data_IF_266734306370
#
_entry.id   IF_266734306370
#
_cell.length_a   1.000
_cell.length_b   1.000
_cell.length_c   1.000
_cell.angle_alpha   90.00
_cell.angle_beta   90.00
_cell.angle_gamma   90.00
#
_symmetry.space_group_name_H-M   'P 1'
#
loop_
_entity.id
_entity.type
_entity.pdbx_description
1 polymer ?
#
# COMPACT_ATOMS: atom_id res chain seq x y z
N UNK A 1 -21.69 -2.46 -0.62
CA UNK A 1 -20.33 -3.02 -1.26
C UNK A 1 -19.53 -3.53 -0.18
N UNK A 2 -18.61 -4.68 -0.59
CA UNK A 2 -18.43 -5.44 0.80
C UNK A 2 -16.56 -5.12 0.76
N UNK A 3 -15.93 -4.62 1.79
CA UNK A 3 -14.65 -4.47 1.62
C UNK A 3 -13.51 -4.99 2.35
N UNK A 4 -12.10 -5.06 2.38
CA UNK A 4 -11.37 -6.17 3.07
C UNK A 4 -10.45 -4.96 2.98
N UNK A 5 -9.61 -4.73 4.09
CA UNK A 5 -8.29 -3.88 4.37
C UNK A 5 -7.31 -4.92 4.87
N UNK A 6 -6.13 -4.65 4.28
CA UNK A 6 -4.98 -5.56 4.11
C UNK A 6 -3.79 -4.05 4.38
N UNK A 7 -3.56 -4.17 5.82
CA UNK A 7 -2.77 -3.12 6.70
C UNK A 7 -1.20 -3.75 7.17
N UNK A 8 -0.14 -3.33 7.37
CA UNK A 8 1.11 -3.67 7.65
C UNK A 8 2.50 -3.00 6.81
N UNK A 9 3.43 -3.41 7.76
CA UNK A 9 4.43 -2.93 6.63
C UNK A 9 4.79 -3.44 5.67
N UNK A 10 6.14 -2.35 5.13
CA UNK A 10 6.62 -2.16 4.16
C UNK A 10 7.22 -3.77 3.85
N UNK A 11 7.28 -4.60 2.66
CA UNK A 11 7.77 -5.59 2.33
C UNK A 11 7.42 -7.01 3.05
N UNK A 12 5.72 -6.73 3.80
CA UNK A 12 5.21 -7.87 3.92
C UNK A 12 4.54 -9.00 3.23
N UNK A 13 4.49 -8.48 1.94
CA UNK A 13 3.82 -9.03 0.99
C UNK A 13 2.49 -9.43 0.65
N UNK A 14 1.83 -7.73 1.25
CA UNK A 14 0.71 -6.93 0.78
C UNK A 14 -0.16 -7.78 -0.28
N UNK A 15 0.58 -6.78 -0.91
CA UNK A 15 0.33 -6.31 -2.39
C UNK A 15 -0.22 -7.97 -3.46
N UNK A 16 0.72 -8.41 -3.15
CA UNK A 16 1.21 -10.39 -3.39
C UNK A 16 -0.13 -11.13 -3.26
N UNK A 17 -0.78 -10.97 -2.13
CA UNK A 17 -1.61 -11.50 -1.72
C UNK A 17 -3.06 -11.51 -1.88
N UNK A 18 -2.45 -9.61 -1.42
CA UNK A 18 -4.26 -9.03 -2.05
C UNK A 18 -4.52 -9.20 -3.55
N UNK A 19 -3.52 -9.37 -4.25
CA UNK A 19 -4.13 -9.52 -5.94
C UNK A 19 -4.85 -10.94 -5.95
N UNK A 20 -3.99 -11.88 -5.40
CA UNK A 20 -3.94 -13.28 -5.63
C UNK A 20 -5.33 -13.51 -4.79
N UNK A 21 -6.08 -12.80 -3.21
CA UNK A 21 -7.32 -13.31 -2.88
C UNK A 21 -8.49 -12.25 -3.63
N UNK A 22 -8.59 -10.92 -4.32
CA UNK A 22 -9.04 -10.34 -5.08
C UNK A 22 -9.46 -11.16 -6.35
N UNK A 23 -8.70 -11.86 -7.21
CA UNK A 23 -9.08 -12.87 -8.49
C UNK A 23 -9.61 -13.92 -7.23
N UNK A 24 -9.09 -14.41 -6.25
CA UNK A 24 -10.23 -16.08 -6.19
C UNK A 24 -11.59 -15.11 -5.83
N UNK A 25 -12.11 -14.30 -4.77
CA UNK A 25 -12.98 -13.61 -4.81
C UNK A 25 -13.99 -13.15 -5.26
N UNK A 26 -13.37 -12.28 -6.72
CA UNK A 26 -13.74 -11.58 -7.75
C UNK A 26 -13.80 -10.06 -7.19
N UNK A 27 -13.28 -9.48 -6.10
CA UNK A 27 -13.00 -8.28 -5.85
C UNK A 27 -12.01 -7.59 -6.57
N UNK A 28 -12.00 -6.35 -6.80
CA UNK A 28 -11.35 -5.52 -7.49
C UNK A 28 -10.06 -5.05 -6.03
N UNK A 29 -9.16 -5.41 -7.05
CA UNK A 29 -7.56 -5.29 -6.12
C UNK A 29 -7.16 -3.42 -5.67
N UNK A 30 -6.87 -2.86 -5.49
CA UNK A 30 -6.25 -1.36 -5.04
C UNK A 30 -5.15 -1.65 -4.24
N UNK A 31 -4.45 -1.26 -4.95
CA UNK A 31 -3.08 -1.00 -4.64
C UNK A 31 -3.24 0.78 -4.49
N UNK A 32 -3.43 0.87 -3.03
CA UNK A 32 -3.00 2.28 -2.35
C UNK A 32 -1.89 3.05 -2.24
N UNK A 33 -0.57 1.98 -2.28
CA UNK A 33 0.78 2.72 -2.34
C UNK A 33 1.14 3.46 -3.83
N UNK A 34 0.38 2.83 -4.86
CA UNK A 34 0.47 3.02 -6.24
C UNK A 34 -0.24 4.97 -6.36
N UNK A 35 -0.62 4.82 -5.83
CA UNK A 35 -1.67 6.19 -5.73
C UNK A 35 -0.30 7.42 -4.84
N UNK A 36 0.27 7.18 -3.55
CA UNK A 36 0.89 7.76 -3.33
C UNK A 36 2.10 7.95 -3.66
N UNK A 37 2.24 7.16 -4.93
CA UNK A 37 3.67 6.96 -5.94
C UNK A 37 3.67 7.81 -6.94
N UNK A 38 2.19 7.54 -7.47
CA UNK A 38 1.54 8.77 -8.53
C UNK A 38 1.80 10.05 -8.36
N UNK A 39 1.44 10.58 -6.90
CA UNK A 39 1.73 11.90 -6.52
C UNK A 39 3.58 12.38 -6.19
N UNK A 40 3.72 11.44 -6.08
CA UNK A 40 5.57 11.36 -6.02
C UNK A 40 5.97 11.71 -7.03
N UNK A 41 5.41 11.15 -8.39
CA UNK A 41 5.76 11.50 -9.81
C UNK A 41 5.89 12.65 -9.88
N UNK A 42 4.01 12.89 -9.72
CA UNK A 42 4.20 14.71 -10.00
C UNK A 42 4.97 15.50 -9.49
N UNK A 43 5.77 15.66 -8.23
CA UNK A 43 6.22 16.04 -7.14
C UNK A 43 7.14 16.44 -8.05
N UNK A 44 8.07 14.84 -8.81
CA UNK A 44 9.24 14.75 -9.27
C UNK A 44 9.12 15.85 -10.27
N UNK A 45 8.18 15.70 -10.85
CA UNK A 45 8.09 16.02 -12.65
C UNK A 45 8.31 17.23 -12.55
N UNK A 46 7.93 18.08 -11.15
CA UNK A 46 7.64 19.61 -11.10
C UNK A 46 8.94 20.19 -10.24
N UNK A 47 9.79 19.49 -9.85
CA UNK A 47 11.05 19.69 -8.73
C UNK A 47 10.72 20.20 -7.99
N UNK A 48 9.21 19.74 -7.13
CA UNK A 48 8.65 20.15 -5.66
C UNK A 48 9.36 19.57 -4.61
N UNK A 49 10.00 20.17 -4.07
CA UNK A 49 11.32 19.86 -2.63
C UNK A 49 10.28 19.10 -1.78
N UNK A 50 10.16 17.46 -1.41
CA UNK A 50 9.43 16.90 -0.75
C UNK A 50 9.46 17.05 0.96
N UNK A 51 10.47 18.14 1.42
CA UNK A 51 10.63 18.53 2.86
C UNK A 51 9.82 20.13 2.77
N UNK A 52 9.17 20.60 1.84
CA UNK A 52 8.93 21.69 1.52
C UNK A 52 7.20 21.41 1.34
N UNK A 53 6.73 21.45 2.72
CA UNK A 53 5.46 21.24 3.58
C UNK A 53 4.36 22.50 2.16
N UNK A 54 4.57 23.49 2.32
CA UNK A 54 3.71 24.39 1.73
C UNK A 54 3.43 24.72 0.51
N UNK A 55 5.04 23.81 -0.28
CA UNK A 55 4.80 23.56 -1.72
C UNK A 55 4.00 22.19 -2.24
N UNK A 56 4.45 21.47 -1.46
CA UNK A 56 3.47 19.83 -1.53
C UNK A 56 2.04 20.13 -1.81
N UNK A 57 1.56 21.25 -0.43
CA UNK A 57 -0.07 21.85 -0.21
C UNK A 57 -0.49 22.45 -1.29
N UNK A 58 0.17 23.42 -2.23
CA UNK A 58 -0.31 24.12 -2.95
C UNK A 58 -0.29 22.89 -4.19
N UNK A 59 0.61 21.96 -4.57
CA UNK A 59 0.53 21.57 -5.71
C UNK A 59 -0.46 20.60 -5.77
N UNK A 60 -0.91 20.03 -4.34
CA UNK A 60 -1.81 18.91 -4.45
C UNK A 60 -3.46 19.21 -5.31
N UNK A 61 -3.56 20.45 -5.72
CA UNK A 61 -4.64 20.56 -6.48
C UNK A 61 -4.95 20.20 -7.21
N UNK A 62 -3.44 20.62 -8.24
CA UNK A 62 -3.37 20.50 -9.63
C UNK A 62 -3.20 18.92 -9.79
N UNK A 63 -3.11 18.24 -8.75
CA UNK A 63 -3.11 16.59 -8.77
C UNK A 63 -4.40 15.84 -9.70
N UNK A 64 -4.37 15.45 -10.60
CA UNK A 64 -5.69 14.32 -10.88
C UNK A 64 -5.27 13.00 -10.86
N UNK A 65 -6.13 12.49 -10.37
CA UNK A 65 -5.28 10.78 -10.29
C UNK A 65 -6.66 10.19 -10.48
N UNK A 66 -7.04 9.12 -11.18
CA UNK A 66 -7.27 8.33 -11.71
C UNK A 66 -7.43 6.77 -11.90
N UNK A 67 -8.02 5.64 -11.71
CA UNK A 67 -7.69 4.36 -11.01
C UNK A 67 -8.30 3.30 -12.88
N UNK A 68 -7.46 2.99 -13.28
CA UNK A 68 -8.40 2.48 -14.77
C UNK A 68 -7.84 0.92 -14.73
N UNK A 69 -8.73 0.51 -14.88
CA UNK A 69 -8.33 -1.67 -15.02
C UNK A 69 -7.79 -1.94 -16.40
N UNK A 70 -6.76 -2.37 -16.81
CA UNK A 70 -6.66 -2.97 -18.26
C UNK A 70 -6.60 -4.69 -17.77
N UNK A 71 -7.49 -5.45 -18.38
CA UNK A 71 -6.74 -6.93 -18.16
C UNK A 71 -6.80 -7.48 -16.71
N UNK A 72 -7.76 -6.93 -15.78
CA UNK A 72 -7.75 -7.09 -14.23
C UNK A 72 -6.63 -6.52 -13.66
N UNK A 73 -5.82 -5.84 -14.13
CA UNK A 73 -4.51 -4.84 -13.81
C UNK A 73 -4.71 -3.30 -13.44
N UNK A 74 -4.24 -3.15 -12.52
CA UNK A 74 -4.82 -1.64 -12.01
C UNK A 74 -3.54 -0.66 -12.64
N UNK A 75 -4.43 0.30 -13.70
CA UNK A 75 -3.23 1.65 -14.14
C UNK A 75 -3.34 2.34 -13.46
N UNK A 76 -2.64 3.52 -13.12
CA UNK A 76 -2.51 5.09 -12.63
C UNK A 76 -2.46 5.47 -14.08
N UNK A 77 -3.76 6.33 -13.97
CA UNK A 77 -3.00 7.90 -14.68
C UNK A 77 -3.53 8.97 -13.56
N UNK A 78 -2.40 9.43 -13.76
CA UNK A 78 -1.95 11.17 -13.30
C UNK A 78 -2.09 12.23 -14.40
N UNK A 79 -3.13 13.64 -14.24
CA UNK A 79 -3.19 14.39 -14.92
C UNK A 79 -3.44 13.47 -16.73
N UNK A 80 -4.01 12.86 -16.37
CA UNK A 80 -4.69 12.17 -17.94
C UNK A 80 -3.12 10.85 -18.39
N UNK A 81 -2.52 10.86 -18.12
CA UNK A 81 -1.22 10.67 -18.80
C UNK A 81 -1.14 9.24 -17.42
N UNK A 82 -0.77 8.10 -18.47
CA UNK A 82 -0.84 7.01 -17.50
C UNK A 82 0.47 6.38 -17.17
N UNK A 83 1.08 6.76 -15.72
CA UNK A 83 2.12 6.86 -15.18
C UNK A 83 2.47 5.42 -14.69
N UNK A 84 2.02 3.93 -14.50
CA UNK A 84 1.70 3.05 -14.08
C UNK A 84 3.38 2.51 -14.09
N UNK A 85 4.34 2.43 -14.85
CA UNK A 85 5.30 2.12 -15.59
C UNK A 85 6.34 2.78 -14.77
N UNK A 86 6.35 4.42 -14.16
CA UNK A 86 7.22 4.79 -13.46
C UNK A 86 6.79 4.78 -11.49
N UNK A 87 6.00 4.03 -10.72
CA UNK A 87 5.63 3.80 -9.56
C UNK A 87 6.98 2.93 -9.21
N UNK A 88 7.30 1.81 -9.40
CA UNK A 88 8.12 0.93 -9.24
C UNK A 88 9.93 1.65 -8.42
N UNK A 89 9.92 2.89 -9.17
CA UNK A 89 11.62 3.27 -9.20
C UNK A 89 11.71 3.17 -7.58
N UNK A 90 13.06 3.50 -6.90
CA UNK A 90 13.66 3.21 -5.56
C UNK A 90 13.35 5.16 -5.38
N UNK A 91 13.36 6.01 -6.19
CA UNK A 91 13.45 7.36 -6.20
C UNK A 91 11.82 7.82 -5.97
N UNK A 92 10.49 7.21 -6.33
CA UNK A 92 9.44 7.62 -6.92
C UNK A 92 8.67 7.09 -5.08
N UNK A 93 9.61 5.72 -4.72
CA UNK A 93 9.40 5.37 -3.56
C UNK A 93 9.94 6.04 -2.35
N UNK A 94 10.53 6.76 -2.21
CA UNK A 94 11.41 7.63 -1.03
C UNK A 94 10.54 8.52 -1.59
N UNK A 95 10.36 9.50 -2.56
CA UNK A 95 9.78 10.79 -2.49
C UNK A 95 8.45 10.42 -1.84
N UNK A 96 7.27 9.13 -2.51
CA UNK A 96 5.86 8.76 -1.91
C UNK A 96 6.35 8.74 -0.42
N UNK A 97 7.25 8.28 0.36
CA UNK A 97 7.84 7.66 1.91
C UNK A 97 7.66 8.92 2.68
N UNK A 98 8.17 10.09 2.18
CA UNK A 98 8.68 11.56 2.84
C UNK A 98 6.96 12.38 2.25
N UNK A 99 6.84 12.57 1.07
CA UNK A 99 5.30 13.31 1.25
C UNK A 99 3.83 12.59 1.87
N UNK A 100 4.07 11.34 1.58
CA UNK A 100 2.84 10.67 2.43
C UNK A 100 2.48 11.18 4.30
N UNK A 101 3.36 11.74 4.52
CA UNK A 101 3.04 12.38 6.31
C UNK A 101 2.53 13.61 6.01
N UNK A 102 1.74 14.57 5.23
CA UNK A 102 1.24 15.69 4.64
C UNK A 102 -0.47 15.59 4.60
N UNK A 103 -0.76 15.81 5.25
CA UNK A 103 -2.32 16.21 5.50
C UNK A 103 -3.00 16.03 4.78
N UNK A 104 -2.80 17.79 3.13
CA UNK A 104 -3.48 17.60 1.85
C UNK A 104 -3.21 16.63 0.82
N UNK A 105 -2.15 15.79 1.11
CA UNK A 105 -1.70 14.87 0.19
C UNK A 105 -2.47 13.01 0.43
N UNK A 106 -3.17 13.37 1.93
CA UNK A 106 -3.75 12.49 2.40
C UNK A 106 -5.04 12.37 2.41
N UNK A 107 -5.82 13.85 2.54
CA UNK A 107 -6.79 13.91 2.64
C UNK A 107 -7.25 13.63 1.09
N UNK A 108 -7.11 14.25 0.10
CA UNK A 108 -7.03 13.53 -1.39
C UNK A 108 -6.87 12.34 -1.91
N UNK A 109 -5.98 11.51 -1.31
CA UNK A 109 -5.78 10.08 -1.94
C UNK A 109 -6.83 9.44 -0.65
N UNK A 110 -7.44 9.91 0.45
CA UNK A 110 -8.14 8.67 1.24
C UNK A 110 -10.13 9.32 0.82
N UNK A 111 -10.45 9.99 -0.12
CA UNK A 111 -11.12 10.31 -0.34
C UNK A 111 -11.49 10.05 -1.93
N UNK A 112 -10.29 9.49 -2.63
CA UNK A 112 -10.26 8.65 -4.19
C UNK A 112 -10.67 7.21 -3.63
N UNK A 113 -9.95 7.03 -2.51
CA UNK A 113 -9.62 5.74 -2.07
C UNK A 113 -11.41 5.28 -1.55
N UNK A 114 -12.10 6.08 -0.75
CA UNK A 114 -13.25 5.38 -0.20
C UNK A 114 -14.53 5.72 -1.81
N UNK A 115 -14.06 6.52 -2.86
CA UNK A 115 -15.08 6.62 -3.78
C UNK A 115 -14.87 5.73 -4.61
N UNK A 116 -13.11 4.82 -4.63
CA UNK A 116 -13.52 3.68 -5.36
C UNK A 116 -14.22 2.15 -4.28
N UNK A 117 -14.32 2.25 -3.26
CA UNK A 117 -14.68 1.47 -2.33
C UNK A 117 -16.50 1.52 -1.99
N UNK A 118 -17.02 2.39 -2.92
CA UNK A 118 -18.35 2.58 -2.59
C UNK A 118 -18.71 2.23 -4.36
N UNK A 119 -18.25 2.19 -5.12
CA UNK A 119 -18.59 1.52 -6.62
C UNK A 119 -19.03 0.21 -6.61
N UNK A 120 -17.39 -0.49 -5.91
CA UNK A 120 -17.35 -1.94 -5.61
C UNK A 120 -16.96 -2.82 -5.03
N UNK A 121 -16.81 -4.09 -4.64
CA UNK A 121 -16.36 -4.87 -3.88
C UNK A 121 -14.70 -4.98 -3.98
N UNK A 122 -14.05 -4.46 -2.80
CA UNK A 122 -12.60 -4.18 -3.12
C UNK A 122 -11.93 -4.90 -2.11
N UNK A 123 -10.36 -5.12 -2.71
CA UNK A 123 -9.40 -5.83 -1.41
C UNK A 123 -8.18 -4.13 -1.29
N UNK A 124 -8.37 -3.69 -0.46
CA UNK A 124 -7.50 -2.43 -0.24
C UNK A 124 -6.06 -3.28 0.18
N UNK A 125 -4.78 -2.69 0.59
CA UNK A 125 -3.88 -2.38 0.51
C UNK A 125 -3.07 -1.59 1.04
N UNK A 126 -2.50 -0.93 2.14
CA UNK A 126 -1.73 0.03 2.07
C UNK A 126 -1.35 -0.13 4.02
N UNK A 127 -1.52 0.64 4.95
CA UNK A 127 -0.78 1.35 6.21
C UNK A 127 -1.95 1.59 7.29
N UNK A 128 -3.09 1.54 6.59
CA UNK A 128 -4.28 2.70 7.69
C UNK A 128 -5.47 2.57 6.80
N UNK A 129 -5.68 1.33 6.51
CA UNK A 129 -6.61 1.06 5.09
C UNK A 129 -7.80 0.75 6.28
N UNK A 130 -7.95 0.21 7.47
CA UNK A 130 -8.71 -0.44 8.50
C UNK A 130 -9.08 0.17 9.52
N UNK A 131 -8.11 1.45 9.75
CA UNK A 131 -8.16 2.55 10.97
C UNK A 131 -8.91 3.83 10.44
N UNK A 132 -7.71 4.14 8.91
CA UNK A 132 -8.55 5.43 8.46
C UNK A 132 -9.44 5.26 7.17
N UNK A 133 -9.23 4.44 6.25
CA UNK A 133 -9.48 4.46 5.00
C UNK A 133 -11.04 4.20 4.64
N UNK A 134 -11.49 2.75 5.44
CA UNK A 134 -12.46 1.97 5.60
C UNK A 134 -12.09 1.16 6.93
N UNK A 135 -12.81 2.10 8.03
CA UNK A 135 -13.05 1.45 9.17
C UNK A 135 -14.00 0.24 9.46
N UNK A 136 -15.30 0.38 8.71
CA UNK A 136 -16.31 -0.27 8.62
C UNK A 136 -15.65 -1.71 7.33
N UNK A 137 -14.61 -1.89 6.87
CA UNK A 137 -14.48 -2.54 6.26
C UNK A 137 -15.15 -4.42 7.47
N UNK A 138 -15.48 -5.23 6.56
CA UNK A 138 -16.17 -6.59 6.83
C UNK A 138 -14.57 -6.95 8.07
N UNK A 139 -13.62 -7.46 7.14
CA UNK A 139 -12.61 -8.09 6.81
C UNK A 139 -11.37 -7.56 7.28
N UNK A 140 -10.21 -7.10 8.13
CA UNK A 140 -9.52 -6.07 8.39
C UNK A 140 -8.59 -6.97 8.61
N UNK A 141 -7.11 -7.07 8.25
CA UNK A 141 -6.20 -8.26 8.68
C UNK A 141 -4.86 -6.74 8.70
N UNK A 142 -3.92 -7.81 9.52
CA UNK A 142 -3.11 -7.08 9.86
C UNK A 142 -1.63 -7.79 9.61
N UNK A 143 -0.86 -7.39 8.41
CA UNK A 143 0.03 -8.32 7.64
C UNK A 143 1.37 -8.36 8.13
N UNK A 144 2.18 -8.79 9.34
CA UNK A 144 3.67 -8.74 9.13
C UNK A 144 4.53 -9.71 8.92
N UNK A 145 5.71 -9.22 9.10
CA UNK A 145 6.62 -10.61 8.98
C UNK A 145 7.90 -9.72 9.76
N UNK A 146 9.17 -10.43 9.80
CA UNK A 146 10.18 -9.75 10.54
C UNK A 146 10.60 -8.78 9.88
N UNK A 147 11.55 -8.34 10.03
CA UNK A 147 12.44 -6.87 9.45
C UNK A 147 13.27 -7.88 8.53
N UNK A 148 14.08 -9.06 9.38
CA UNK A 148 14.75 -10.17 8.90
C UNK A 148 14.26 -10.98 7.57
N UNK A 149 12.98 -11.53 7.22
CA UNK A 149 12.32 -11.78 6.58
C UNK A 149 11.75 -11.49 5.42
N UNK A 150 11.27 -9.64 5.86
CA UNK A 150 11.49 -8.97 4.59
C UNK A 150 12.57 -8.24 3.90
N UNK A 151 13.30 -8.59 4.47
CA UNK A 151 14.99 -7.94 3.75
C UNK A 151 15.26 -9.33 2.78
N UNK A 152 14.98 -10.00 3.26
CA UNK A 152 15.83 -12.06 2.97
C UNK A 152 14.41 -11.91 1.27
N UNK A 153 13.27 -11.85 1.29
CA UNK A 153 12.33 -10.98 0.56
C UNK A 153 13.24 -10.36 -0.73
N UNK A 154 13.35 -9.47 -0.51
CA UNK A 154 14.00 -8.19 -1.21
C UNK A 154 15.46 -8.14 -1.68
N UNK A 155 15.76 -9.05 -0.77
CA UNK A 155 17.29 -9.09 -1.32
C UNK A 155 17.17 -10.15 -2.67
N UNK A 156 16.77 -11.02 -2.42
CA UNK A 156 16.56 -12.04 -3.07
C UNK A 156 16.25 -11.27 -4.52
N UNK A 157 15.09 -10.89 -4.22
CA UNK A 157 14.01 -10.33 -5.68
C UNK A 157 15.25 -9.16 -6.61
N UNK A 158 15.91 -8.54 -5.33
CA UNK A 158 16.94 -7.33 -6.25
C UNK A 158 18.23 -8.62 -6.57
N UNK A 159 18.60 -9.39 -6.33
CA UNK A 159 19.43 -10.54 -6.56
C UNK A 159 18.99 -11.26 -8.08
N UNK A 160 17.72 -11.37 -8.29
CA UNK A 160 17.30 -11.66 -9.46
C UNK A 160 17.16 -10.92 -10.47
N UNK A 161 16.88 -9.89 -10.13
CA UNK A 161 16.96 -8.62 -11.37
C UNK A 161 18.44 -8.86 -11.69
N UNK A 162 19.26 -8.92 -11.60
CA UNK A 162 21.08 -8.55 -11.19
C UNK A 162 21.31 -7.46 -10.48
N UNK A 163 20.54 -6.66 -9.78
CA UNK A 163 21.04 -5.86 -9.08
C UNK A 163 21.91 -5.70 -7.77
N UNK A 164 22.95 -5.13 -7.92
CA UNK A 164 24.08 -5.26 -6.37
C UNK A 164 23.24 -4.92 -5.37
N UNK A 165 23.42 -5.33 -4.64
CA UNK A 165 22.80 -5.12 -2.91
C UNK A 165 23.10 -5.19 -1.87
N UNK A 166 23.07 -5.16 -0.94
CA UNK A 166 23.30 -5.45 0.25
C UNK A 166 22.15 -6.12 1.27
N UNK A 167 22.30 -7.12 2.16
CA UNK A 167 21.34 -7.34 3.18
C UNK A 167 21.12 -6.31 3.96
N UNK A 168 22.11 -6.31 4.62
CA UNK A 168 22.57 -5.40 5.94
C UNK A 168 21.74 -3.36 5.38
N UNK A 169 21.89 -3.07 4.40
CA UNK A 169 21.46 -1.73 3.82
C UNK A 169 19.91 -1.80 3.67
N UNK A 170 19.89 -3.19 3.13
CA UNK A 170 18.00 -3.32 2.77
C UNK A 170 17.49 -3.86 4.42
N UNK A 171 17.85 -3.97 4.82
CA UNK A 171 17.42 -4.25 6.78
C UNK A 171 17.21 -2.84 7.24
N UNK A 172 18.10 -2.45 7.36
CA UNK A 172 18.15 -1.02 7.71
C UNK A 172 17.17 -0.09 7.29
N UNK A 173 17.02 0.08 5.87
CA UNK A 173 16.13 0.77 4.99
C UNK A 173 14.74 0.47 5.67
N UNK A 174 14.63 -0.91 5.63
CA UNK A 174 12.91 -1.42 5.85
C UNK A 174 12.82 -1.09 7.21
N UNK A 175 13.69 -1.04 8.15
CA UNK A 175 13.37 -0.81 10.07
C UNK A 175 13.21 0.68 10.05
N UNK A 176 14.34 1.64 9.06
CA UNK A 176 13.79 2.83 9.15
C UNK A 176 12.77 3.24 8.97
N UNK A 177 11.82 2.64 7.35
CA UNK A 177 11.01 3.02 6.90
C UNK A 177 9.27 2.61 8.08
N UNK A 178 9.88 1.68 8.71
CA UNK A 178 8.93 1.04 9.18
C UNK A 178 8.49 2.31 10.74
N UNK A 179 9.71 2.65 10.95
CA UNK A 179 9.54 3.95 12.45
C UNK A 179 8.80 4.59 12.00
N UNK A 180 9.35 5.12 10.71
CA UNK A 180 8.65 6.18 10.35
C UNK A 180 7.35 6.17 9.86
N UNK A 181 7.18 5.28 9.20
CA UNK A 181 5.40 4.65 8.77
C UNK A 181 4.96 4.46 10.35
N UNK A 182 5.04 3.88 11.71
CA UNK A 182 4.34 3.72 12.80
C UNK A 182 4.36 5.19 13.33
N UNK A 183 5.46 6.39 13.38
CA UNK A 183 5.68 7.51 14.03
C UNK A 183 5.43 8.55 13.82
N UNK A 184 4.54 8.55 12.11
CA UNK A 184 3.78 9.80 11.48
C UNK A 184 3.34 10.19 12.31
N UNK A 185 2.58 11.90 12.69
CA UNK A 185 1.42 11.75 13.15
C UNK A 185 0.11 12.17 12.38
N UNK A 186 -0.27 11.96 11.45
CA UNK A 186 -1.26 11.64 10.87
C UNK A 186 -1.61 10.10 10.22
N UNK A 187 -2.20 9.57 11.01
CA UNK A 187 -2.73 7.95 10.24
C UNK A 187 -1.47 6.97 10.04
N UNK A 188 -0.94 7.00 11.34
CA UNK A 188 0.02 6.13 11.47
C UNK A 188 -0.09 4.83 11.12
N UNK A 189 1.26 3.78 11.13
CA UNK A 189 0.62 2.49 10.93
C UNK A 189 0.42 1.92 12.00
N UNK A 190 -1.04 1.29 12.56
CA UNK A 190 -1.16 0.27 13.68
C UNK A 190 -2.59 -0.54 12.94
N UNK A 191 -2.04 -1.49 13.92
CA UNK A 191 -3.03 -2.29 14.04
C UNK A 191 -4.72 -1.79 14.54
N UNK A 192 -5.83 -2.02 13.72
CA UNK A 192 -7.32 -1.80 13.99
C UNK A 192 -7.33 -2.41 14.98
N UNK A 193 -8.11 -2.41 16.04
CA UNK A 193 -8.67 -2.88 16.95
C UNK A 193 -9.41 -4.56 16.56
N UNK A 194 -10.02 -4.40 15.85
CA UNK A 194 -10.92 -5.48 14.94
C UNK A 194 -9.79 -6.38 13.81
N UNK A 195 -8.96 -5.80 13.88
CA UNK A 195 -8.26 -6.24 13.03
C UNK A 195 -7.21 -7.76 13.55
N UNK A 196 -7.22 -8.61 12.46
CA UNK A 196 -6.80 -10.24 12.79
C UNK A 196 -5.63 -9.89 12.08
N UNK A 197 -4.05 -9.98 13.14
CA UNK A 197 -2.66 -10.16 12.78
C UNK A 197 -2.70 -11.26 12.29
N UNK A 198 -1.52 -11.57 11.32
CA UNK A 198 -1.36 -13.06 10.42
C UNK A 198 0.66 -12.25 10.41
N UNK A 199 1.19 -12.89 10.95
CA UNK A 199 2.77 -13.43 10.51
C UNK A 199 3.39 -14.01 9.74
N UNK A 200 3.73 -14.01 8.58
CA UNK A 200 3.82 -14.55 7.64
C UNK A 200 5.55 -14.78 7.57
N UNK A 201 6.30 -14.62 8.75
CA UNK A 201 7.72 -14.61 8.83
C UNK A 201 8.52 -16.13 7.82
N UNK A 202 7.55 -17.39 8.91
CA UNK A 202 7.74 -18.71 8.06
C UNK A 202 6.87 -19.05 7.27
N UNK A 203 6.07 -18.46 6.34
CA UNK A 203 4.71 -18.78 5.63
C UNK A 203 5.76 -18.65 4.47
N UNK A 204 4.98 -19.34 3.29
CA UNK A 204 5.03 -19.71 1.96
C UNK A 204 3.75 -18.47 1.30
N UNK A 205 3.52 -18.57 0.22
CA UNK A 205 2.64 -17.48 -0.69
C UNK A 205 0.84 -18.04 -0.26
N UNK A 206 0.78 -19.68 -0.55
CA UNK A 206 -0.12 -20.35 -0.34
C UNK A 206 -0.84 -20.59 0.75
N UNK A 207 0.48 -20.40 1.52
CA UNK A 207 0.02 -21.08 3.48
C UNK A 207 -0.40 -19.07 3.60
N UNK A 208 0.03 -18.29 2.81
CA UNK A 208 -0.42 -16.60 3.51
C UNK A 208 -2.03 -16.86 2.88
N UNK A 209 -2.30 -17.13 1.63
CA UNK A 209 -3.53 -17.34 0.79
C UNK A 209 -4.27 -17.86 1.77
N UNK A 210 -4.06 -19.08 2.27
CA UNK A 210 -5.15 -20.20 2.73
C UNK A 210 -5.68 -19.74 4.40
N UNK A 211 -4.50 -18.71 5.06
CA UNK A 211 -4.77 -18.32 6.07
C UNK A 211 -5.56 -17.32 6.00
N UNK A 212 -5.41 -16.28 5.11
CA UNK A 212 -6.34 -15.32 4.81
C UNK A 212 -7.74 -15.55 4.58
N UNK A 213 -7.86 -16.62 3.45
CA UNK A 213 -8.89 -17.00 2.80
C UNK A 213 -9.89 -16.95 3.88
N UNK A 214 -9.86 -18.36 4.85
CA UNK A 214 -10.17 -18.34 5.79
C UNK A 214 -10.43 -17.65 7.18
N UNK A 215 -10.12 -16.63 7.05
CA UNK A 215 -9.98 -15.58 7.89
C UNK A 215 -11.37 -14.65 7.07
N UNK A 216 -11.21 -14.53 6.16
CA UNK A 216 -12.26 -13.81 5.19
C UNK A 216 -13.60 -14.57 5.26
N UNK A 217 -13.55 -15.60 5.40
CA UNK A 217 -14.38 -16.75 5.02
C UNK A 217 -15.54 -16.72 6.31
N UNK A 218 -14.78 -16.97 7.62
CA UNK A 218 -15.05 -16.59 9.50
C UNK A 218 -15.73 -15.40 9.75
N UNK A 219 -14.94 -14.10 8.88
CA UNK A 219 -15.67 -12.76 8.96
C UNK A 219 -17.37 -12.88 7.91
N UNK A 220 -17.14 -13.63 7.22
CA UNK A 220 -18.38 -13.59 5.79
C UNK A 220 -19.59 -13.97 6.61
N UNK A 221 -19.29 -15.51 7.21
CA UNK A 221 -20.10 -15.92 8.28
C UNK A 221 -20.86 -15.24 9.71
N UNK A 222 -20.10 -14.67 10.24
CA UNK A 222 -20.67 -13.76 10.86
C UNK A 222 -21.27 -12.56 10.68
N UNK A 223 -21.51 -12.59 9.73
CA UNK A 223 -22.53 -11.58 9.34
C UNK A 223 -24.19 -11.56 9.04
#
# INVERSE_FOLDING_TARGET
>A
MSAIAIDGPAGAGKSTIAKLLAKQLGYVYVDTGAMYRAMAVYFSQNDINPDDENAINGAVDNIDISIEYKDGVQQVILNGENVTSLLRTEETGKMASKTSKYAAVRTKLVALQRGLAKKTDVIMDGRDIGTTVLPDAFAKIYLTASSDARAKRRYDELKEKGENCSFDVIKEDIEKRDYEDMHRAISPLKQADDAVLVDTSDMNIEQVVAALSKIIDEKKAGR
#
